data_IF_658327551046
#
_entry.id   IF_658327551046
#
_cell.length_a   1.000
_cell.length_b   1.000
_cell.length_c   1.000
_cell.angle_alpha   90.00
_cell.angle_beta   90.00
_cell.angle_gamma   90.00
#
_symmetry.space_group_name_H-M   'P 1'
#
loop_
_entity.id
_entity.type
_entity.pdbx_description
1 polymer ?
#
# COMPACT_ATOMS: atom_id res chain seq x y z
N UNK A 1 2.12 24.20 -22.71
CA UNK A 1 2.54 25.02 -22.19
C UNK A 1 1.42 25.36 -21.42
N UNK A 2 1.22 24.88 -20.70
CA UNK A 2 -0.05 25.61 -19.90
C UNK A 2 0.85 25.50 -17.97
N UNK A 3 1.83 25.83 -17.46
CA UNK A 3 2.30 25.71 -16.53
C UNK A 3 2.00 26.87 -15.65
N UNK A 4 1.10 27.65 -15.79
CA UNK A 4 0.56 29.24 -14.68
C UNK A 4 -0.75 29.64 -14.38
N UNK A 5 -1.27 28.28 -14.74
CA UNK A 5 -3.02 28.81 -14.44
C UNK A 5 -3.52 27.77 -13.15
N UNK A 6 -3.28 28.95 -11.93
CA UNK A 6 -4.14 28.14 -10.96
C UNK A 6 -5.09 28.22 -11.11
N UNK A 7 -6.07 26.96 -11.10
CA UNK A 7 -7.54 27.06 -11.29
C UNK A 7 -7.85 27.96 -10.21
N UNK A 8 -8.75 29.02 -10.66
CA UNK A 8 -9.17 30.48 -9.50
C UNK A 8 -10.37 29.66 -9.08
N UNK A 9 -10.92 28.50 -9.37
CA UNK A 9 -12.04 28.21 -8.33
C UNK A 9 -12.61 26.57 -8.60
N UNK A 10 -11.83 25.83 -7.81
CA UNK A 10 -11.63 24.38 -8.12
C UNK A 10 -12.95 23.81 -7.89
N UNK A 11 -13.68 24.21 -7.12
CA UNK A 11 -15.20 23.68 -6.85
C UNK A 11 -16.19 23.99 -8.45
N UNK A 12 -16.12 25.10 -9.10
CA UNK A 12 -16.38 25.31 -10.46
C UNK A 12 -16.03 24.53 -11.57
N UNK A 13 -14.97 24.33 -11.27
CA UNK A 13 -13.88 23.23 -12.29
C UNK A 13 -14.67 21.87 -11.96
N UNK A 14 -14.54 21.69 -10.70
CA UNK A 14 -14.94 19.94 -10.49
C UNK A 14 -16.63 19.87 -11.13
N UNK A 15 -17.43 20.70 -10.69
CA UNK A 15 -18.75 20.97 -11.38
C UNK A 15 -18.80 20.55 -12.45
N UNK A 16 -17.79 21.23 -13.90
CA UNK A 16 -18.66 21.40 -15.01
C UNK A 16 -17.65 19.75 -15.57
N UNK A 17 -16.79 19.40 -14.97
CA UNK A 17 -15.78 18.39 -15.48
C UNK A 17 -15.89 17.51 -14.99
N UNK A 18 -16.61 16.60 -13.30
CA UNK A 18 -16.99 15.74 -12.90
C UNK A 18 -17.35 14.40 -13.93
N UNK A 19 -18.39 14.47 -15.11
CA UNK A 19 -18.68 13.53 -15.62
C UNK A 19 -17.78 12.79 -16.90
N UNK A 20 -16.75 13.79 -17.27
CA UNK A 20 -16.29 13.18 -18.02
C UNK A 20 -15.22 12.27 -17.54
N UNK A 21 -14.55 12.58 -16.42
CA UNK A 21 -13.68 12.15 -15.08
C UNK A 21 -14.36 10.78 -14.66
N UNK A 22 -15.98 11.25 -14.74
CA UNK A 22 -16.07 9.66 -14.20
C UNK A 22 -16.83 8.36 -15.35
N UNK A 23 -16.73 9.11 -16.28
CA UNK A 23 -16.72 8.16 -17.34
C UNK A 23 -16.38 6.37 -17.03
N UNK A 24 -15.12 6.28 -17.58
CA UNK A 24 -14.79 5.19 -16.94
C UNK A 24 -15.31 4.35 -15.88
N UNK A 25 -15.78 4.90 -14.63
CA UNK A 25 -15.67 4.30 -13.73
C UNK A 25 -17.26 3.50 -14.05
N UNK A 26 -17.96 3.51 -14.76
CA UNK A 26 -19.22 3.08 -14.81
C UNK A 26 -19.28 1.90 -15.56
N UNK A 27 -18.16 2.33 -16.74
CA UNK A 27 -17.88 1.05 -17.48
C UNK A 27 -17.17 0.18 -16.53
N UNK A 28 -16.46 0.57 -15.77
CA UNK A 28 -15.64 -0.69 -14.95
C UNK A 28 -16.75 -1.19 -14.07
N UNK A 29 -17.43 -0.82 -13.30
CA UNK A 29 -18.56 -1.73 -13.05
C UNK A 29 -19.23 -2.43 -13.20
N UNK A 30 -19.85 -2.45 -14.71
CA UNK A 30 -20.04 -3.06 -15.38
C UNK A 30 -19.63 -4.16 -15.79
N UNK A 31 -18.56 -4.08 -15.90
CA UNK A 31 -17.52 -5.51 -16.57
C UNK A 31 -17.48 -5.73 -15.27
N UNK A 32 -17.17 -5.63 -14.22
CA UNK A 32 -16.98 -6.27 -13.28
C UNK A 32 -17.91 -7.25 -12.40
N UNK A 33 -19.05 -6.53 -12.75
CA UNK A 33 -20.39 -7.42 -12.15
C UNK A 33 -21.13 -8.11 -13.00
N UNK A 34 -20.68 -8.04 -13.95
CA UNK A 34 -20.91 -8.88 -15.33
C UNK A 34 -22.54 -8.52 -15.45
N UNK A 35 -22.94 -7.34 -15.69
CA UNK A 35 -23.98 -6.91 -15.66
C UNK A 35 -23.87 -5.28 -16.60
N UNK A 36 -24.76 -5.50 -17.75
CA UNK A 36 -24.64 -4.61 -19.09
C UNK A 36 -25.23 -3.46 -18.39
N UNK A 37 -26.43 -3.60 -17.63
CA UNK A 37 -27.77 -2.19 -17.32
C UNK A 37 -27.41 -1.86 -15.98
N UNK A 38 -26.67 -2.31 -15.48
CA UNK A 38 -25.98 -1.64 -14.31
C UNK A 38 -25.92 -0.06 -14.48
N UNK A 39 -26.73 0.83 -13.64
CA UNK A 39 -26.59 1.94 -13.31
C UNK A 39 -26.25 2.20 -12.38
N UNK A 40 -25.09 3.59 -12.10
CA UNK A 40 -24.65 4.29 -10.53
C UNK A 40 -25.45 5.64 -10.59
N UNK A 41 -26.54 5.62 -9.78
CA UNK A 41 -26.69 7.08 -9.42
C UNK A 41 -25.60 8.07 -9.64
N UNK A 42 -26.12 9.39 -9.76
CA UNK A 42 -24.98 10.36 -10.26
C UNK A 42 -24.32 11.13 -8.54
N UNK A 43 -24.68 10.92 -7.20
CA UNK A 43 -23.99 11.10 -6.21
C UNK A 43 -23.19 10.00 -5.41
N UNK A 44 -23.55 8.78 -5.93
CA UNK A 44 -22.48 7.67 -5.83
C UNK A 44 -21.64 7.59 -6.98
N UNK A 45 -21.86 7.59 -8.49
CA UNK A 45 -20.33 8.13 -9.28
C UNK A 45 -19.81 9.41 -8.85
N UNK A 46 -20.45 10.68 -8.50
CA UNK A 46 -19.05 11.48 -8.18
C UNK A 46 -18.85 11.15 -6.41
N UNK A 47 -19.36 10.37 -5.89
CA UNK A 47 -18.60 9.65 -4.62
C UNK A 47 -17.69 8.79 -4.73
N UNK A 48 -17.51 7.88 -5.76
CA UNK A 48 -16.55 6.91 -6.37
C UNK A 48 -15.20 8.11 -7.37
N UNK A 49 -15.48 9.18 -7.71
CA UNK A 49 -14.77 9.94 -8.48
C UNK A 49 -13.65 10.16 -7.54
N UNK A 50 -14.58 11.04 -6.34
CA UNK A 50 -13.90 11.80 -5.46
C UNK A 50 -12.52 10.89 -4.71
N UNK A 51 -13.04 9.52 -4.38
CA UNK A 51 -12.70 8.48 -4.28
C UNK A 51 -11.08 8.20 -5.09
N UNK A 52 -11.43 8.07 -6.54
CA UNK A 52 -10.30 7.89 -7.42
C UNK A 52 -9.14 9.03 -7.07
N UNK A 53 -9.61 10.60 -7.13
CA UNK A 53 -9.12 11.53 -7.33
C UNK A 53 -8.30 11.55 -5.75
N UNK A 54 -8.62 11.44 -4.86
CA UNK A 54 -8.02 11.56 -3.93
C UNK A 54 -7.05 10.23 -3.76
N UNK A 55 -7.22 9.00 -4.30
CA UNK A 55 -5.54 8.26 -4.45
C UNK A 55 -4.89 8.83 -5.24
N UNK A 56 -5.38 9.11 -6.25
CA UNK A 56 -4.53 9.80 -7.54
C UNK A 56 -3.60 11.02 -6.93
N UNK A 57 -4.33 12.03 -5.81
CA UNK A 57 -3.46 13.24 -5.48
C UNK A 57 -2.26 12.71 -4.53
N UNK A 58 -2.76 11.09 -3.66
CA UNK A 58 -1.65 10.92 -2.86
C UNK A 58 -0.82 9.71 -3.63
N UNK A 59 -0.49 9.43 -4.38
CA UNK A 59 -0.09 8.80 -5.06
C UNK A 59 1.25 9.42 -5.81
N UNK A 60 0.63 10.92 -6.38
CA UNK A 60 1.53 11.92 -6.52
C UNK A 60 1.98 13.09 -5.15
N UNK A 61 1.89 12.38 -3.67
CA UNK A 61 2.19 13.50 -2.56
C UNK A 61 1.27 14.27 -2.33
N UNK A 62 -0.07 14.66 -2.92
CA UNK A 62 -0.63 15.81 -2.31
C UNK A 62 -1.78 15.38 -1.80
N UNK A 63 -2.48 16.38 -1.07
CA UNK A 63 -3.65 15.81 -0.05
C UNK A 63 -4.83 16.53 -0.98
N UNK A 64 -5.87 15.28 -1.10
CA UNK A 64 -6.95 15.97 -1.63
C UNK A 64 -8.07 17.31 -1.09
N UNK A 65 -7.75 17.55 -0.04
CA UNK A 65 -8.40 18.06 1.53
C UNK A 65 -7.55 19.35 0.91
N UNK A 66 -6.38 19.36 0.46
CA UNK A 66 -5.91 20.93 0.01
C UNK A 66 -6.72 21.63 -0.57
N UNK A 67 -7.61 21.07 -1.24
CA UNK A 67 -8.22 21.93 -2.73
C UNK A 67 -9.72 21.64 -2.49
N UNK A 68 -10.61 23.05 -3.11
CA UNK A 68 -11.88 23.22 -2.48
C UNK A 68 -12.56 22.43 -3.52
N UNK A 69 -12.70 20.94 -3.39
CA UNK A 69 -13.34 20.35 -3.73
C UNK A 69 -14.68 20.06 -3.75
N UNK A 70 -16.11 19.62 -3.96
CA UNK A 70 -17.39 18.88 -3.22
C UNK A 70 -17.03 17.96 -1.91
N UNK A 71 -17.87 18.02 -0.60
CA UNK A 71 -17.45 16.77 -0.17
C UNK A 71 -18.37 15.81 -0.59
N UNK A 72 -18.42 14.30 -0.23
CA UNK A 72 -19.33 13.39 -0.41
C UNK A 72 -20.86 13.05 0.43
N UNK A 73 -21.46 13.17 -0.70
CA UNK A 73 -23.10 13.04 -0.46
C UNK A 73 -23.73 12.23 0.46
N UNK A 74 -24.30 12.11 1.52
CA UNK A 74 -24.97 10.88 2.27
C UNK A 74 -24.22 10.41 3.21
N UNK A 75 -25.31 10.01 4.59
CA UNK A 75 -24.76 9.59 5.54
C UNK A 75 -24.26 7.88 5.08
N UNK A 76 -23.46 7.99 4.70
CA UNK A 76 -23.19 6.34 4.57
C UNK A 76 -21.95 6.66 6.19
N UNK A 77 -22.88 6.19 7.33
CA UNK A 77 -22.19 5.95 8.41
C UNK A 77 -20.60 5.17 8.36
N UNK A 78 -19.57 5.45 9.02
CA UNK A 78 -18.06 5.32 8.56
C UNK A 78 -18.17 3.70 8.47
N UNK A 79 -18.44 2.68 7.53
CA UNK A 79 -17.90 1.52 6.93
C UNK A 79 -16.86 1.75 6.09
N UNK A 80 -15.83 3.06 6.38
CA UNK A 80 -14.43 3.21 5.99
C UNK A 80 -14.08 1.58 5.56
N UNK A 81 -14.24 1.26 4.22
CA UNK A 81 -13.82 -0.19 4.50
C UNK A 81 -12.34 0.83 4.17
N UNK A 82 -11.47 -0.34 4.68
CA UNK A 82 -10.08 0.37 5.09
C UNK A 82 -9.36 0.29 3.88
N UNK A 83 -9.35 1.39 2.44
CA UNK A 83 -9.00 0.86 0.81
C UNK A 83 -7.18 1.04 1.22
N UNK A 84 -6.63 0.69 2.38
CA UNK A 84 -5.00 0.17 2.42
C UNK A 84 -5.17 -1.02 2.20
N UNK A 85 -6.08 -1.43 3.29
CA UNK A 85 -6.35 -3.44 2.75
C UNK A 85 -6.82 -3.90 1.91
N UNK A 86 -8.04 -2.98 1.24
CA UNK A 86 -8.80 -3.52 0.08
C UNK A 86 -7.65 -3.44 -1.08
N UNK A 87 -6.36 -2.70 -0.88
CA UNK A 87 -5.56 -2.54 -1.76
C UNK A 87 -4.84 -3.63 -1.55
N UNK A 88 -4.32 -4.23 -1.20
CA UNK A 88 -3.50 -5.11 -0.66
C UNK A 88 -4.02 -7.07 -0.58
N UNK A 89 -5.62 -6.68 -0.46
CA UNK A 89 -6.45 -7.89 -0.84
C UNK A 89 -7.34 -7.96 -2.46
N UNK A 90 -7.01 -6.84 -2.66
CA UNK A 90 -7.80 -6.70 -4.61
C UNK A 90 -6.67 -7.62 -5.34
N UNK A 91 -5.20 -7.88 -4.97
CA UNK A 91 -4.75 -8.54 -6.08
C UNK A 91 -5.26 -10.01 -6.74
N UNK A 92 -4.93 -10.85 -7.55
CA UNK A 92 -5.66 -11.64 -8.14
C UNK A 92 -4.75 -12.99 -7.63
N UNK A 93 -5.21 -13.96 -6.72
CA UNK A 93 -4.65 -14.79 -6.11
C UNK A 93 -4.30 -16.16 -6.82
N UNK A 94 -5.52 -16.40 -8.02
CA UNK A 94 -4.93 -17.74 -9.19
C UNK A 94 -3.57 -16.81 -9.67
N UNK A 95 -3.75 -15.89 -10.31
CA UNK A 95 -2.95 -15.49 -11.00
C UNK A 95 -1.23 -15.60 -10.21
N UNK A 96 -0.95 -14.77 -8.97
CA UNK A 96 -0.37 -15.21 -8.16
C UNK A 96 0.23 -16.30 -8.20
N UNK A 97 -1.08 -17.27 -7.95
CA UNK A 97 -0.17 -18.58 -7.67
C UNK A 97 0.37 -19.17 -8.57
N UNK A 98 0.28 -19.27 -10.03
CA UNK A 98 1.13 -19.30 -11.25
C UNK A 98 2.19 -18.92 -11.31
N UNK A 99 1.73 -17.55 -10.60
CA UNK A 99 3.29 -17.12 -11.04
C UNK A 99 3.87 -17.03 -9.59
N UNK A 100 4.10 -17.30 -8.66
CA UNK A 100 5.09 -17.80 -7.65
C UNK A 100 5.66 -19.24 -7.73
N UNK A 101 4.77 -20.44 -8.36
CA UNK A 101 5.03 -21.30 -8.75
C UNK A 101 6.36 -21.40 -9.64
N UNK A 102 6.36 -20.70 -10.58
CA UNK A 102 7.56 -20.43 -11.46
C UNK A 102 8.83 -19.79 -10.75
N UNK A 103 8.52 -18.41 -9.95
CA UNK A 103 8.93 -17.88 -9.42
C UNK A 103 10.07 -19.13 -8.47
N UNK A 104 9.21 -19.64 -7.54
CA UNK A 104 9.94 -20.87 -6.64
C UNK A 104 10.88 -22.08 -7.06
N UNK A 105 10.19 -22.07 -8.65
CA UNK A 105 11.45 -23.11 -9.22
C UNK A 105 12.62 -22.58 -9.95
N UNK A 106 12.69 -21.31 -9.95
CA UNK A 106 14.17 -20.32 -10.68
C UNK A 106 15.07 -19.61 -8.61
N UNK A 107 14.51 -20.40 -7.41
CA UNK A 107 15.44 -19.90 -6.41
C UNK A 107 16.82 -20.94 -6.55
N UNK A 108 17.58 -20.25 -6.01
CA UNK A 108 18.79 -21.50 -5.50
C UNK A 108 19.07 -21.98 -4.33
N UNK A 109 19.62 -22.96 -3.94
CA UNK A 109 19.52 -23.48 -2.68
C UNK A 109 19.23 -22.34 -1.09
N UNK A 110 20.20 -21.63 -1.24
CA UNK A 110 20.45 -20.30 -0.24
C UNK A 110 18.82 -19.44 -0.42
N UNK A 111 18.57 -19.18 -1.41
CA UNK A 111 16.83 -18.36 -1.06
C UNK A 111 15.95 -19.41 -0.85
N UNK A 112 16.13 -20.96 -1.25
CA UNK A 112 15.44 -21.62 -1.30
C UNK A 112 15.08 -21.65 0.59
N UNK A 113 16.32 -21.80 1.03
CA UNK A 113 15.85 -21.74 2.75
C UNK A 113 15.08 -20.51 3.40
N UNK A 114 15.63 -19.54 2.50
CA UNK A 114 15.32 -18.54 3.35
C UNK A 114 13.78 -17.84 2.90
N UNK A 115 13.69 -18.25 1.56
CA UNK A 115 11.63 -18.54 1.55
C UNK A 115 10.95 -19.67 2.22
N UNK A 116 11.69 -20.81 2.38
CA UNK A 116 10.86 -21.84 3.24
C UNK A 116 11.11 -21.46 4.60
N UNK A 117 12.09 -20.72 5.19
CA UNK A 117 12.15 -20.62 6.84
C UNK A 117 10.33 -19.02 6.91
N UNK A 118 11.17 -18.36 6.15
CA UNK A 118 10.18 -17.14 6.43
C UNK A 118 8.64 -17.43 6.38
N UNK A 119 8.29 -18.02 5.26
CA UNK A 119 6.87 -18.48 4.72
C UNK A 119 6.38 -19.40 5.87
N UNK A 120 6.96 -20.21 5.88
CA UNK A 120 6.40 -20.95 7.17
C UNK A 120 5.93 -20.48 8.48
N UNK A 121 6.66 -19.73 8.86
CA UNK A 121 6.65 -18.84 10.10
C UNK A 121 5.35 -18.01 9.86
N UNK A 122 5.45 -17.63 8.39
CA UNK A 122 4.29 -16.47 8.61
C UNK A 122 3.00 -17.24 8.47
N UNK A 123 3.21 -18.41 7.93
CA UNK A 123 1.72 -19.31 7.26
C UNK A 123 1.57 -19.79 8.69
N UNK A 124 2.44 -19.85 9.76
CA UNK A 124 2.17 -20.76 11.04
C UNK A 124 1.76 -19.73 11.90
N UNK A 125 2.00 -18.16 11.98
CA UNK A 125 1.31 -17.15 12.73
C UNK A 125 2.35 -16.85 13.56
N UNK A 126 3.90 -17.67 13.48
CA UNK A 126 5.02 -17.57 14.57
C UNK A 126 6.12 -16.17 14.24
N UNK A 127 6.15 -15.96 15.36
CA UNK A 127 7.20 -14.10 15.42
C UNK A 127 8.59 -14.90 14.75
N UNK A 128 8.84 -13.88 14.11
CA UNK A 128 10.33 -14.26 13.87
C UNK A 128 10.90 -12.74 13.13
N UNK A 129 12.13 -12.69 13.21
CA UNK A 129 12.69 -11.12 12.33
C UNK A 129 13.73 -12.20 11.48
N UNK A 130 14.08 -11.99 10.89
CA UNK A 130 15.38 -11.94 9.94
C UNK A 130 16.34 -10.56 9.28
N UNK A 131 17.59 -11.19 8.87
CA UNK A 131 17.93 -10.21 7.95
C UNK A 131 18.63 -11.31 6.93
N UNK A 132 18.11 -11.13 5.73
CA UNK A 132 19.00 -11.77 5.11
C UNK A 132 20.15 -10.95 4.21
N UNK A 133 21.23 -11.37 4.33
CA UNK A 133 22.55 -10.44 3.81
C UNK A 133 22.59 -11.47 2.31
N UNK A 134 23.36 -10.71 1.61
CA UNK A 134 24.30 -11.12 0.23
C UNK A 134 24.39 -10.10 -0.28
N UNK A 135 25.74 -10.53 -1.30
CA UNK A 135 26.40 -9.36 -2.01
C UNK A 135 25.74 -8.41 -3.27
N UNK A 136 26.39 -7.21 -4.04
CA UNK A 136 25.64 -7.20 -5.60
C UNK A 136 25.33 -8.25 -5.46
N UNK A 137 24.07 -8.65 -7.07
CA UNK A 137 23.81 -9.20 -7.84
C UNK A 137 23.68 -10.68 -7.11
N UNK A 138 23.21 -10.49 -5.78
CA UNK A 138 22.56 -12.14 -5.25
C UNK A 138 21.09 -12.03 -5.42
N UNK A 139 20.16 -11.40 -6.46
CA UNK A 139 19.06 -11.31 -6.51
C UNK A 139 18.09 -11.08 -5.32
N UNK A 140 18.79 -10.45 -4.02
CA UNK A 140 17.62 -10.25 -3.17
C UNK A 140 16.62 -10.19 -3.49
N UNK A 141 16.20 -8.78 -4.29
CA UNK A 141 15.19 -8.44 -4.85
C UNK A 141 14.20 -9.66 -5.33
N UNK A 142 15.00 -10.17 -6.40
CA UNK A 142 13.89 -11.33 -6.78
C UNK A 142 13.53 -12.32 -5.77
N UNK A 143 14.22 -12.97 -4.40
CA UNK A 143 13.68 -13.80 -3.43
C UNK A 143 12.26 -12.88 -2.84
N UNK A 144 13.06 -11.76 -2.35
CA UNK A 144 11.66 -11.01 -2.30
C UNK A 144 10.35 -11.17 -2.70
N UNK A 145 10.70 -10.94 -4.33
CA UNK A 145 9.32 -10.95 -4.73
C UNK A 145 8.43 -12.57 -4.81
N UNK A 146 9.32 -13.12 -5.21
CA UNK A 146 9.27 -14.58 -4.28
C UNK A 146 8.16 -14.72 -3.71
N UNK A 147 8.83 -14.69 -2.17
CA UNK A 147 8.23 -14.53 -1.30
C UNK A 147 6.79 -13.79 -0.89
N UNK A 148 6.89 -12.19 -1.42
CA UNK A 148 5.42 -11.66 -1.57
C UNK A 148 4.29 -12.11 -2.69
N UNK A 149 4.96 -12.52 -3.99
CA UNK A 149 3.65 -13.18 -4.70
C UNK A 149 3.20 -14.18 -4.32
N UNK A 150 3.81 -15.33 -3.71
CA UNK A 150 3.63 -16.25 -2.78
C UNK A 150 3.03 -16.02 -1.41
N UNK A 151 2.69 -15.16 -0.70
CA UNK A 151 2.27 -15.19 0.42
C UNK A 151 0.78 -13.88 0.36
N UNK A 152 1.04 -13.03 -0.60
CA UNK A 152 -0.30 -12.44 -1.65
C UNK A 152 -1.05 -13.54 -2.22
N UNK A 153 -0.57 -14.93 -2.86
CA UNK A 153 -1.65 -15.75 -3.05
C UNK A 153 -2.52 -16.15 -2.24
N UNK A 154 -1.66 -16.50 -1.07
CA UNK A 154 -2.37 -17.43 -0.01
C UNK A 154 -3.05 -15.70 0.66
N UNK A 155 -3.62 -14.76 0.22
CA UNK A 155 -4.03 -13.48 0.85
C UNK A 155 -3.59 -13.09 2.24
N UNK A 156 -2.57 -12.94 2.25
CA UNK A 156 -2.01 -11.96 3.76
C UNK A 156 -1.30 -10.91 3.03
N UNK A 157 -1.27 -9.79 3.81
CA UNK A 157 -1.10 -8.44 3.78
C UNK A 157 0.50 -8.72 4.16
N UNK A 158 1.17 -7.96 3.30
CA UNK A 158 2.56 -7.79 3.03
C UNK A 158 3.21 -6.35 3.01
N UNK A 159 3.44 -5.58 3.92
CA UNK A 159 4.25 -4.64 3.41
C UNK A 159 5.50 -5.01 3.22
N UNK A 160 5.29 -4.44 1.82
CA UNK A 160 7.06 -3.89 0.74
C UNK A 160 7.43 -2.48 1.21
N UNK A 161 8.64 -2.21 1.76
CA UNK A 161 9.34 -1.35 1.95
C UNK A 161 10.58 -1.26 1.48
N UNK A 162 11.30 0.02 1.03
CA UNK A 162 13.09 0.13 0.60
C UNK A 162 13.05 1.05 0.95
N UNK A 163 14.25 1.48 1.55
CA UNK A 163 14.65 2.80 1.99
C UNK A 163 15.30 4.06 1.29
N UNK A 164 15.41 3.60 -0.39
CA UNK A 164 15.24 4.26 -1.82
C UNK A 164 14.02 4.40 -1.98
N UNK A 165 13.34 5.23 -2.86
CA UNK A 165 12.30 4.83 -3.98
C UNK A 165 12.47 4.15 -5.20
N UNK A 166 14.08 4.48 -5.34
CA UNK A 166 14.13 3.47 -6.73
C UNK A 166 14.12 1.94 -6.49
N UNK A 167 14.66 1.44 -5.06
CA UNK A 167 14.15 0.31 -4.53
C UNK A 167 12.89 -0.32 -4.09
N UNK A 168 12.26 0.72 -3.91
CA UNK A 168 10.87 0.56 -3.80
C UNK A 168 10.10 0.26 -5.03
N UNK A 169 10.50 0.93 -5.96
CA UNK A 169 9.61 0.57 -7.25
C UNK A 169 10.17 -1.02 -7.64
N UNK A 170 11.24 -1.62 -7.55
CA UNK A 170 11.00 -2.76 -7.39
C UNK A 170 10.65 -4.43 -6.52
N UNK A 171 9.79 -3.57 -5.99
CA UNK A 171 9.02 -4.39 -4.95
C UNK A 171 8.04 -4.42 -5.31
N UNK A 172 6.29 -5.28 -5.53
CA UNK A 172 5.38 -5.40 -5.92
C UNK A 172 4.17 -4.34 -4.72
N UNK A 173 3.90 -3.13 -4.71
CA UNK A 173 2.85 -2.34 -3.67
C UNK A 173 4.35 -1.80 -3.22
N UNK A 174 5.67 -1.59 -3.67
CA UNK A 174 6.69 -1.61 -2.87
C UNK A 174 6.87 0.42 -2.52
N UNK A 175 6.67 0.81 -1.34
CA UNK A 175 6.81 2.46 -0.83
C UNK A 175 8.31 2.47 -0.16
N UNK A 176 8.65 3.78 0.03
CA UNK A 176 9.63 3.86 0.56
C UNK A 176 9.23 4.36 2.46
N UNK A 177 10.25 3.77 2.63
CA UNK A 177 9.75 3.48 4.63
C UNK A 177 9.10 4.90 4.78
N UNK A 178 10.02 6.16 4.55
CA UNK A 178 9.28 7.27 5.03
C UNK A 178 7.92 7.66 4.90
N UNK A 179 7.36 7.19 3.24
CA UNK A 179 6.13 7.37 3.24
C UNK A 179 5.47 6.55 3.71
N UNK A 180 5.45 5.13 3.54
CA UNK A 180 4.81 3.76 4.24
C UNK A 180 4.77 4.07 5.74
N UNK A 181 5.30 4.55 6.45
CA UNK A 181 5.35 4.63 8.07
C UNK A 181 5.80 6.04 8.87
N UNK A 182 5.66 6.82 7.85
CA UNK A 182 5.38 8.27 8.15
C UNK A 182 6.26 8.26 9.32
N UNK A 183 7.72 8.26 8.90
CA UNK A 183 9.24 8.52 10.14
C UNK A 183 9.47 9.82 9.71
N UNK A 184 9.51 10.47 10.60
CA UNK A 184 9.79 12.01 10.75
C UNK A 184 11.29 12.23 10.19
N UNK A 185 11.36 13.89 9.50
CA UNK A 185 13.18 13.68 9.12
C UNK A 185 13.89 13.89 9.98
N UNK A 186 13.62 14.70 10.90
CA UNK A 186 13.87 14.68 12.00
C UNK A 186 14.12 13.94 13.30
N UNK A 187 14.85 12.82 13.57
CA UNK A 187 15.22 11.81 14.22
C UNK A 187 16.10 12.29 15.49
N UNK A 188 15.26 11.67 16.44
CA UNK A 188 16.15 11.73 17.78
C UNK A 188 15.54 10.53 18.97
N UNK A 189 16.27 10.00 19.53
CA UNK A 189 16.18 8.90 20.40
C UNK A 189 14.51 8.69 20.84
N UNK A 190 13.80 9.38 21.24
CA UNK A 190 12.09 9.55 21.45
C UNK A 190 11.15 9.07 20.47
N UNK A 191 12.06 9.31 19.10
CA UNK A 191 11.13 9.56 18.40
C UNK A 191 10.04 8.39 17.99
N UNK A 192 9.15 8.82 17.46
CA UNK A 192 8.01 7.54 16.91
C UNK A 192 7.81 8.12 15.76
N UNK A 193 6.92 7.00 14.71
CA UNK A 193 6.61 7.22 13.86
C UNK A 193 5.41 8.23 13.58
N UNK A 194 4.75 9.38 12.51
CA UNK A 194 3.59 10.04 12.77
C UNK A 194 2.12 9.19 12.33
N UNK A 195 1.80 7.57 13.50
CA UNK A 195 0.88 7.23 12.70
C UNK A 195 0.24 7.01 14.31
N UNK A 196 -1.20 7.62 14.28
CA UNK A 196 -2.25 7.51 15.33
C UNK A 196 -2.61 5.85 15.66
N UNK A 197 -3.28 5.52 16.33
CA UNK A 197 -3.80 4.28 16.57
C UNK A 197 -5.86 4.68 16.23
N UNK A 198 -6.12 3.66 15.78
CA UNK A 198 -7.93 4.20 14.61
C UNK A 198 -7.34 4.98 12.99
N UNK A 199 -6.41 5.03 12.72
CA UNK A 199 -5.67 5.49 11.59
C UNK A 199 -5.83 3.87 10.64
N UNK A 200 -6.44 4.36 9.25
CA UNK A 200 -6.44 3.43 8.21
C UNK A 200 -5.24 2.42 8.09
N UNK A 201 -4.10 3.12 8.12
CA UNK A 201 -2.87 2.65 8.61
C UNK A 201 -2.17 2.04 9.51
N UNK A 202 -2.66 2.49 11.14
CA UNK A 202 -2.59 1.49 12.05
C UNK A 202 -3.70 0.32 11.86
N UNK A 203 -4.17 -0.33 11.30
CA UNK A 203 -5.13 -0.89 10.91
C UNK A 203 -4.58 -1.93 10.26
N UNK A 204 -4.31 -0.99 8.79
CA UNK A 204 -3.04 -2.12 7.77
C UNK A 204 -2.17 -2.44 8.48
N UNK A 205 -1.24 -2.02 9.39
CA UNK A 205 -0.29 -2.59 10.08
C UNK A 205 -0.52 -3.90 11.38
N UNK A 206 -1.69 -3.47 12.17
CA UNK A 206 -2.24 -4.47 12.65
C UNK A 206 -2.67 -5.82 11.74
N UNK A 207 -2.95 -5.98 10.88
CA UNK A 207 -3.24 -7.07 9.76
C UNK A 207 -2.20 -7.67 8.94
N UNK A 208 -1.28 -6.64 8.99
CA UNK A 208 0.24 -7.01 8.08
C UNK A 208 0.93 -8.37 9.31
N UNK A 209 1.07 -9.51 8.01
CA UNK A 209 1.67 -10.60 8.12
C UNK A 209 3.48 -10.46 8.15
N UNK A 210 3.69 -9.56 7.42
CA UNK A 210 5.46 -9.31 6.87
C UNK A 210 5.61 -8.05 6.83
N UNK A 211 6.43 -7.71 7.30
CA UNK A 211 7.32 -6.40 6.66
C UNK A 211 8.34 -6.92 5.84
N UNK A 212 8.39 -6.30 4.68
CA UNK A 212 9.88 -6.51 4.01
C UNK A 212 10.50 -5.40 3.64
N UNK A 213 11.59 -5.20 4.31
CA UNK A 213 12.51 -3.93 4.32
C UNK A 213 14.03 -4.27 3.12
N UNK A 214 13.79 -3.57 2.27
CA UNK A 214 14.57 -3.48 0.98
C UNK A 214 15.60 -2.81 1.37
N UNK A 215 17.06 -2.40 1.23
CA UNK A 215 18.19 -1.80 1.45
C UNK A 215 18.36 -0.99 2.76
N UNK A 216 17.91 -1.70 3.60
CA UNK A 216 17.95 -1.75 5.39
C UNK A 216 19.10 -0.94 5.92
N UNK A 217 20.39 -1.35 5.10
CA UNK A 217 21.25 -0.72 5.85
C UNK A 217 21.47 0.63 5.37
N UNK A 218 21.09 1.20 4.44
CA UNK A 218 20.90 2.16 4.34
C UNK A 218 20.41 3.37 5.13
N UNK A 219 19.69 3.21 6.10
CA UNK A 219 18.49 3.39 7.12
C UNK A 219 19.53 4.16 8.21
N UNK A 220 19.04 5.11 9.15
CA UNK A 220 19.79 5.18 10.44
C UNK A 220 19.06 4.19 11.32
N UNK A 221 20.06 3.70 12.32
CA UNK A 221 19.02 2.43 13.47
C UNK A 221 18.44 3.79 14.21
N UNK A 222 18.03 4.74 14.43
CA UNK A 222 16.99 5.70 14.93
C UNK A 222 15.94 5.67 14.40
N UNK A 223 15.60 5.55 12.75
CA UNK A 223 14.66 5.14 11.99
C UNK A 223 13.58 4.02 12.43
N UNK A 224 14.68 2.45 12.59
CA UNK A 224 14.40 1.31 12.92
C UNK A 224 13.72 1.26 14.18
N UNK A 225 14.44 2.01 15.48
CA UNK A 225 14.25 2.17 16.62
C UNK A 225 11.91 3.07 16.98
N UNK A 226 12.30 4.17 16.13
CA UNK A 226 11.53 4.75 15.76
C UNK A 226 10.21 4.34 15.71
N UNK A 227 10.45 2.93 14.40
CA UNK A 227 9.46 2.24 13.97
C UNK A 227 9.06 1.21 14.61
N UNK A 228 9.98 0.79 15.53
CA UNK A 228 9.86 -0.43 16.86
C UNK A 228 9.18 0.23 18.14
N UNK A 229 9.23 0.81 18.51
CA UNK A 229 8.45 1.78 19.27
C UNK A 229 7.41 2.31 18.55
N UNK A 230 6.75 2.80 17.67
CA UNK A 230 5.52 2.92 17.17
C UNK A 230 5.22 1.47 16.99
N UNK A 231 5.11 0.35 16.29
CA UNK A 231 4.51 -1.01 16.12
C UNK A 231 4.39 -1.44 17.46
N UNK A 232 5.37 -1.58 18.83
CA UNK A 232 4.59 -1.82 20.02
C UNK A 232 3.58 -1.04 20.40
N UNK A 233 3.72 0.25 20.48
CA UNK A 233 2.39 0.90 20.68
C UNK A 233 1.34 0.52 19.91
N UNK A 234 1.36 0.46 18.83
CA UNK A 234 -0.15 0.27 17.86
C UNK A 234 -0.43 -1.43 18.45
N UNK A 235 0.66 -2.29 18.25
CA UNK A 235 0.41 -3.54 18.62
C UNK A 235 -0.11 -4.21 19.93
N UNK A 236 -0.06 -3.19 21.32
CA UNK A 236 -0.09 -3.56 22.70
C UNK A 236 -1.89 -3.56 22.80
N UNK A 237 -1.96 -4.47 23.60
CA UNK A 237 -3.39 -4.89 23.76
C UNK A 237 -4.12 -3.41 25.01
N UNK A 238 -5.06 -3.38 24.28
CA UNK A 238 -6.31 -2.22 24.64
C UNK A 238 -6.43 -2.96 26.31
#
# INVERSE_FOLDING_TARGET
MLLYYQVADEYTLFEKVWKYLADDIEYNFRKALDQPNFHIPEDDLKNYLLDKLAFLFNKSGGNIQDFKLPRKTGNLEDRSVNRLLEEELSYDANNLSNESEVLISQLNTEQMKAFNTIVENVLSGQPGFYFVSGYGGTEKTFLWNTIITYLRSQKKVILTVASSGVAALLLPGGRTTHSRFKIPCDLNESTTCNIKRGTMLAELIEIASLIIWDEAFMTHRIAFEALDRTLRDLLSPR
#
